data_IF_386541784104
#
_entry.id   IF_386541784104
#
_cell.length_a   1.000
_cell.length_b   1.000
_cell.length_c   1.000
_cell.angle_alpha   90.00
_cell.angle_beta   90.00
_cell.angle_gamma   90.00
#
_symmetry.space_group_name_H-M   'P 1'
#
loop_
_entity.id
_entity.type
_entity.pdbx_description
1 polymer ?
#
# COMPACT_ATOMS: atom_id res chain seq x y z
N UNK A 1 2.95 -13.09 -8.07
CA UNK A 1 1.47 -12.10 -7.69
C UNK A 1 1.85 -12.59 -6.29
N UNK A 2 2.07 -11.57 -5.10
CA UNK A 2 2.24 -11.60 -3.82
C UNK A 2 1.73 -10.86 -3.27
N UNK A 3 1.23 -11.05 -2.11
CA UNK A 3 0.26 -10.31 -1.04
C UNK A 3 1.33 -9.49 -0.20
N UNK A 4 1.13 -8.15 -0.15
CA UNK A 4 2.06 -7.13 0.56
C UNK A 4 1.57 -6.29 1.07
N UNK A 5 2.03 -6.32 2.86
CA UNK A 5 1.23 -5.18 3.74
C UNK A 5 1.97 -4.44 3.43
N UNK A 6 1.72 -3.07 3.25
CA UNK A 6 1.88 -1.45 2.80
C UNK A 6 1.32 -0.56 3.92
N UNK A 7 2.42 -0.10 4.80
CA UNK A 7 2.24 0.59 6.28
C UNK A 7 3.07 1.75 6.15
N UNK A 8 1.90 2.94 6.28
CA UNK A 8 2.55 4.07 6.31
C UNK A 8 1.92 5.67 7.09
N UNK A 9 2.03 6.36 7.64
CA UNK A 9 1.12 7.12 8.00
C UNK A 9 0.71 8.54 6.70
N UNK A 10 1.29 8.04 5.70
CA UNK A 10 1.27 8.97 4.51
C UNK A 10 0.57 8.20 3.51
N UNK A 11 -0.83 8.95 3.83
CA UNK A 11 -1.66 8.07 2.26
C UNK A 11 -1.33 8.12 1.13
N UNK A 12 -0.76 9.72 0.99
CA UNK A 12 -0.66 9.85 -0.80
C UNK A 12 0.74 8.63 -1.07
N UNK A 13 1.68 8.32 0.01
CA UNK A 13 2.47 7.24 -0.54
C UNK A 13 2.23 5.83 -0.87
N UNK A 14 1.06 5.86 0.08
CA UNK A 14 0.54 4.23 0.73
C UNK A 14 -0.67 4.01 -0.63
N UNK A 15 -0.61 5.21 -1.56
CA UNK A 15 -1.79 4.84 -2.15
C UNK A 15 -0.85 4.83 -3.94
N UNK A 16 0.02 5.49 -3.96
CA UNK A 16 0.74 5.46 -4.99
C UNK A 16 1.42 4.00 -5.13
N UNK A 17 1.77 3.75 -3.76
CA UNK A 17 2.54 1.88 -3.60
C UNK A 17 1.79 1.18 -4.44
N UNK A 18 0.20 1.08 -4.17
CA UNK A 18 -0.53 0.31 -4.25
C UNK A 18 -1.07 0.29 -5.32
N UNK A 19 -1.24 1.45 -6.35
CA UNK A 19 -1.53 1.53 -7.76
C UNK A 19 -0.20 0.50 -8.62
N UNK A 20 1.18 0.61 -8.12
CA UNK A 20 2.24 0.15 -8.33
C UNK A 20 2.27 -1.08 -8.54
N UNK A 21 2.23 -1.36 -7.42
CA UNK A 21 2.17 -3.15 -7.01
C UNK A 21 0.62 -3.62 -7.84
N UNK A 22 0.01 -3.13 -7.71
CA UNK A 22 -1.28 -3.65 -8.20
C UNK A 22 -1.04 -3.59 -9.83
N UNK A 23 -0.65 -2.74 -10.22
CA UNK A 23 -0.40 -3.03 -11.70
C UNK A 23 0.63 -4.51 -12.04
N UNK A 24 1.76 -4.99 -11.21
CA UNK A 24 2.50 -5.77 -11.22
C UNK A 24 2.04 -7.13 -10.88
N UNK A 25 0.50 -6.99 -10.55
CA UNK A 25 -0.30 -8.09 -10.20
C UNK A 25 0.31 -8.65 -8.62
N UNK A 26 0.39 -8.07 -7.96
CA UNK A 26 0.14 -8.14 -6.73
C UNK A 26 -0.87 -7.34 -5.69
N UNK A 27 -1.14 -8.38 -4.96
CA UNK A 27 -2.29 -8.14 -4.17
C UNK A 27 -1.96 -7.46 -2.62
N UNK A 28 -2.17 -6.06 -2.71
CA UNK A 28 -1.32 -4.83 -1.48
C UNK A 28 -2.42 -4.73 -0.53
N UNK A 29 -2.44 -5.09 1.11
CA UNK A 29 -3.12 -4.70 1.98
C UNK A 29 -2.11 -3.47 2.62
N UNK A 30 -3.38 -2.81 2.85
CA UNK A 30 -3.16 -1.00 3.15
C UNK A 30 -3.17 -0.92 4.63
N UNK A 31 -2.09 -0.65 5.59
CA UNK A 31 -2.60 0.33 6.85
C UNK A 31 -2.13 1.93 7.13
N UNK A 32 -2.90 2.50 8.01
CA UNK A 32 -2.49 3.58 8.08
C UNK A 32 -1.64 4.16 9.58
N UNK A 33 -0.61 3.90 10.17
CA UNK A 33 -0.05 4.03 11.67
C UNK A 33 -0.07 5.13 11.60
N UNK A 34 -0.13 6.09 12.83
CA UNK A 34 -0.09 6.83 13.42
C UNK A 34 -0.75 7.82 13.30
N UNK A 35 -2.01 8.31 12.48
CA UNK A 35 -2.66 8.61 12.33
C UNK A 35 -4.11 9.35 13.21
N UNK A 36 -4.63 9.48 13.89
CA UNK A 36 -4.88 9.93 14.07
C UNK A 36 -5.35 10.21 13.99
#
# INVERSE_FOLDING_TARGET
MAEILVCDDDRAIVEAIEIYLTQEGHHVLKAYDGEE
#
